data_IF_203712040132
#
_entry.id   IF_203712040132
#
_cell.length_a   1.000
_cell.length_b   1.000
_cell.length_c   1.000
_cell.angle_alpha   90.00
_cell.angle_beta   90.00
_cell.angle_gamma   90.00
#
_symmetry.space_group_name_H-M   'P 1'
#
loop_
_entity.id
_entity.type
_entity.pdbx_description
1 polymer ?
2 branched ?
3 non-polymer ?
4 non-polymer ?
5 non-polymer ?
6 water ?
#
# COMPACT_ATOMS: atom_id res chain seq x y z
N UNK A 6 -17.13 17.14 -8.97
CA UNK A 6 -17.39 15.69 -8.77
C UNK A 6 -17.35 15.38 -7.30
N UNK A 7 -18.38 14.69 -6.85
CA UNK A 7 -18.48 14.19 -5.48
C UNK A 7 -18.40 12.68 -5.51
N UNK A 8 -17.79 12.14 -4.47
CA UNK A 8 -17.46 10.74 -4.40
C UNK A 8 -17.94 10.14 -3.10
N UNK A 9 -18.28 8.87 -3.14
CA UNK A 9 -18.64 8.08 -1.98
C UNK A 9 -17.72 6.87 -1.88
N UNK A 10 -17.52 6.40 -0.67
CA UNK A 10 -16.74 5.23 -0.42
C UNK A 10 -17.46 4.02 -0.99
N UNK A 11 -16.81 3.31 -1.89
CA UNK A 11 -17.36 2.12 -2.51
C UNK A 11 -16.86 0.85 -1.81
N UNK A 12 -15.58 0.85 -1.41
CA UNK A 12 -14.96 -0.32 -0.78
C UNK A 12 -13.98 0.22 0.26
N UNK A 13 -13.87 -0.47 1.37
CA UNK A 13 -12.86 -0.15 2.37
C UNK A 13 -12.36 -1.43 3.04
N UNK A 14 -11.04 -1.54 3.23
CA UNK A 14 -10.43 -2.65 3.92
C UNK A 14 -9.61 -2.05 5.07
N UNK A 15 -10.01 -2.35 6.29
CA UNK A 15 -9.31 -1.93 7.51
C UNK A 15 -8.55 -3.06 8.21
N UNK A 16 -8.61 -4.25 7.68
CA UNK A 16 -7.87 -5.40 8.20
C UNK A 16 -8.19 -5.74 9.67
N UNK A 17 -9.47 -5.80 9.96
CA UNK A 17 -10.02 -6.19 11.27
C UNK A 17 -9.61 -7.51 11.84
N UNK A 18 -9.43 -8.57 11.03
CA UNK A 18 -8.95 -9.92 11.46
C UNK A 18 -8.10 -10.63 10.43
N UNK A 19 -7.41 -11.71 10.76
CA UNK A 19 -6.65 -12.46 9.79
C UNK A 19 -7.55 -12.91 8.69
N UNK A 20 -8.87 -13.07 8.89
CA UNK A 20 -9.67 -13.56 7.80
C UNK A 20 -9.66 -12.66 6.57
N UNK A 21 -9.45 -11.36 6.71
CA UNK A 21 -9.35 -10.51 5.53
C UNK A 21 -8.07 -10.79 4.76
N UNK A 22 -7.03 -11.22 5.45
CA UNK A 22 -5.72 -11.37 4.82
C UNK A 22 -5.73 -12.43 3.74
N UNK A 23 -6.60 -13.43 3.85
CA UNK A 23 -6.71 -14.45 2.78
C UNK A 23 -7.11 -13.87 1.45
N UNK A 24 -7.67 -12.66 1.42
CA UNK A 24 -8.03 -12.05 0.16
C UNK A 24 -6.88 -11.37 -0.56
N UNK A 25 -5.73 -11.32 0.08
CA UNK A 25 -4.55 -10.66 -0.46
C UNK A 25 -3.51 -11.67 -0.86
N UNK A 26 -2.80 -11.40 -1.94
CA UNK A 26 -1.74 -12.26 -2.41
C UNK A 26 -0.49 -11.48 -2.77
N UNK A 27 0.64 -12.20 -2.78
CA UNK A 27 1.92 -11.71 -3.24
C UNK A 27 1.93 -11.71 -4.73
N UNK A 28 1.98 -10.53 -5.35
CA UNK A 28 1.95 -10.50 -6.81
C UNK A 28 3.32 -10.29 -7.45
N UNK A 29 4.37 -10.30 -6.63
CA UNK A 29 5.73 -10.26 -7.15
C UNK A 29 6.53 -9.09 -6.62
N UNK A 30 7.77 -9.04 -7.14
CA UNK A 30 8.75 -8.09 -6.70
C UNK A 30 9.56 -7.56 -7.88
N UNK A 31 10.31 -6.51 -7.65
CA UNK A 31 11.28 -6.04 -8.63
C UNK A 31 12.44 -5.45 -7.85
N UNK A 32 13.61 -6.06 -7.95
CA UNK A 32 14.81 -5.56 -7.25
C UNK A 32 14.67 -5.50 -5.75
N UNK A 33 13.86 -6.42 -5.20
CA UNK A 33 13.60 -6.52 -3.77
C UNK A 33 13.05 -7.91 -3.46
N UNK A 34 12.92 -8.24 -2.19
CA UNK A 34 12.37 -9.54 -1.79
C UNK A 34 11.39 -9.38 -0.69
N UNK A 35 10.53 -10.38 -0.58
CA UNK A 35 9.78 -10.63 0.63
C UNK A 35 10.58 -11.57 1.52
N UNK A 36 10.43 -11.43 2.82
CA UNK A 36 10.80 -12.45 3.77
C UNK A 36 9.74 -13.54 3.88
N UNK A 37 9.88 -14.40 4.90
CA UNK A 37 8.99 -15.57 5.08
C UNK A 37 8.54 -15.51 6.54
N UNK A 38 7.26 -15.37 6.85
CA UNK A 38 6.18 -15.27 5.87
C UNK A 38 6.23 -13.98 5.08
N UNK A 39 5.75 -14.01 3.88
CA UNK A 39 5.76 -12.79 3.07
C UNK A 39 4.74 -11.75 3.58
N UNK A 40 3.53 -12.21 3.83
CA UNK A 40 2.38 -11.38 4.19
C UNK A 40 1.67 -12.04 5.36
N UNK A 41 1.31 -11.24 6.34
CA UNK A 41 0.55 -11.78 7.45
C UNK A 41 -0.28 -10.70 8.10
N UNK A 42 -1.25 -11.10 8.93
CA UNK A 42 -1.97 -10.13 9.71
C UNK A 42 -1.14 -9.69 10.89
N UNK A 43 -1.31 -8.43 11.30
CA UNK A 43 -0.76 -7.91 12.53
C UNK A 43 -1.88 -7.25 13.29
N UNK A 44 -2.10 -7.67 14.55
CA UNK A 44 -3.22 -7.18 15.29
C UNK A 44 -2.90 -5.98 16.16
N UNK A 45 -1.64 -5.55 16.23
CA UNK A 45 -1.34 -4.33 17.00
C UNK A 45 -1.35 -3.05 16.18
N UNK A 46 -0.73 -3.12 15.04
CA UNK A 46 -0.61 -1.95 14.21
C UNK A 46 -1.97 -1.67 13.57
N UNK A 47 -2.42 -0.42 13.64
CA UNK A 47 -3.65 -0.01 12.96
C UNK A 47 -4.89 -0.75 13.46
N UNK A 48 -4.84 -1.29 14.70
CA UNK A 48 -5.92 -2.15 15.20
C UNK A 48 -6.23 -3.26 14.20
N UNK A 49 -5.18 -3.79 13.59
CA UNK A 49 -5.30 -4.74 12.49
C UNK A 49 -4.77 -4.14 11.22
N UNK A 50 -3.72 -4.75 10.68
CA UNK A 50 -3.09 -4.20 9.46
C UNK A 50 -2.47 -5.33 8.70
N UNK A 51 -2.18 -5.09 7.42
CA UNK A 51 -1.50 -6.05 6.60
C UNK A 51 0.00 -5.87 6.75
N UNK A 52 0.68 -6.89 7.23
CA UNK A 52 2.12 -6.86 7.43
C UNK A 52 2.83 -7.49 6.27
N UNK A 53 3.69 -6.72 5.63
CA UNK A 53 4.57 -7.20 4.56
C UNK A 53 5.98 -7.30 5.13
N UNK A 54 6.58 -8.48 5.10
CA UNK A 54 7.95 -8.63 5.59
C UNK A 54 8.84 -8.49 4.40
N UNK A 55 9.62 -7.41 4.37
CA UNK A 55 10.38 -7.04 3.18
C UNK A 55 11.88 -7.07 3.40
N UNK A 56 12.61 -7.17 2.30
CA UNK A 56 14.05 -6.99 2.29
C UNK A 56 14.36 -6.09 1.10
N UNK A 57 14.65 -4.82 1.37
CA UNK A 57 14.94 -3.82 0.36
C UNK A 57 16.44 -3.58 0.44
N UNK A 58 17.21 -3.91 -0.59
CA UNK A 58 18.67 -3.76 -0.50
C UNK A 58 19.16 -2.35 -0.35
N UNK A 59 18.42 -1.38 -0.86
CA UNK A 59 18.85 0.01 -0.75
C UNK A 59 19.87 0.46 -1.76
N UNK A 60 20.02 -0.30 -2.83
CA UNK A 60 21.05 -0.05 -3.86
C UNK A 60 20.59 0.69 -5.09
N UNK A 61 19.29 0.67 -5.38
CA UNK A 61 18.74 1.25 -6.60
C UNK A 61 17.48 2.04 -6.28
N UNK A 62 16.93 2.70 -7.30
CA UNK A 62 15.82 3.63 -7.07
C UNK A 62 14.44 3.03 -7.19
N UNK A 63 14.34 1.75 -7.51
CA UNK A 63 13.02 1.10 -7.67
C UNK A 63 13.10 -0.31 -7.13
N UNK A 64 12.82 -0.47 -5.82
CA UNK A 64 12.94 -1.72 -5.11
C UNK A 64 11.54 -2.04 -4.59
N UNK A 65 10.83 -2.89 -5.32
CA UNK A 65 9.38 -3.03 -5.22
C UNK A 65 8.95 -4.38 -4.66
N UNK A 66 7.98 -4.35 -3.75
CA UNK A 66 7.20 -5.52 -3.41
C UNK A 66 5.73 -5.17 -3.65
N UNK A 67 4.94 -6.15 -4.05
CA UNK A 67 3.56 -5.90 -4.42
C UNK A 67 2.61 -6.91 -3.81
N UNK A 68 1.47 -6.42 -3.34
CA UNK A 68 0.40 -7.26 -2.85
C UNK A 68 -0.85 -6.88 -3.61
N UNK A 69 -1.81 -7.79 -3.70
CA UNK A 69 -3.00 -7.56 -4.52
C UNK A 69 -4.24 -8.14 -3.87
N UNK A 70 -5.41 -7.60 -4.26
CA UNK A 70 -6.73 -8.06 -3.81
C UNK A 70 -7.71 -7.85 -4.95
N UNK A 71 -8.66 -8.76 -5.06
CA UNK A 71 -9.81 -8.56 -5.93
C UNK A 71 -10.78 -7.56 -5.30
N UNK A 72 -11.32 -6.68 -6.12
CA UNK A 72 -12.38 -5.73 -5.72
C UNK A 72 -13.42 -5.72 -6.83
N UNK A 73 -14.63 -6.12 -6.47
CA UNK A 73 -15.68 -6.29 -7.45
C UNK A 73 -16.05 -4.99 -8.15
N UNK A 74 -15.98 -3.86 -7.45
CA UNK A 74 -16.42 -2.62 -8.07
C UNK A 74 -15.29 -1.78 -8.64
N UNK A 75 -14.12 -2.38 -8.85
CA UNK A 75 -12.96 -1.56 -9.16
C UNK A 75 -13.12 -0.75 -10.40
N UNK A 76 -13.80 -1.32 -11.41
CA UNK A 76 -14.00 -0.65 -12.68
C UNK A 76 -14.87 0.63 -12.57
N UNK A 77 -15.56 0.81 -11.45
CA UNK A 77 -16.42 1.97 -11.17
C UNK A 77 -15.66 3.06 -10.44
N UNK A 78 -14.47 2.77 -9.94
CA UNK A 78 -13.80 3.65 -9.02
C UNK A 78 -12.82 4.60 -9.69
N UNK A 79 -12.55 5.70 -9.00
CA UNK A 79 -11.68 6.76 -9.48
C UNK A 79 -10.69 7.31 -8.46
N UNK A 80 -10.80 6.95 -7.19
CA UNK A 80 -9.83 7.37 -6.18
C UNK A 80 -9.51 6.19 -5.32
N UNK A 81 -8.22 6.00 -5.09
CA UNK A 81 -7.69 5.02 -4.13
C UNK A 81 -6.90 5.76 -3.06
N UNK A 82 -7.11 5.41 -1.82
CA UNK A 82 -6.25 5.86 -0.73
C UNK A 82 -5.83 4.69 0.10
N UNK A 83 -4.63 4.77 0.67
CA UNK A 83 -4.21 3.81 1.67
C UNK A 83 -3.08 4.42 2.49
N UNK A 84 -2.75 3.80 3.61
CA UNK A 84 -1.66 4.23 4.48
C UNK A 84 -0.59 3.18 4.52
N UNK A 85 0.64 3.66 4.63
CA UNK A 85 1.82 2.83 4.86
C UNK A 85 2.43 3.22 6.21
N UNK A 86 2.75 2.22 7.02
CA UNK A 86 3.46 2.44 8.30
C UNK A 86 4.77 1.69 8.27
N UNK A 87 5.85 2.36 8.70
CA UNK A 87 7.17 1.69 8.82
C UNK A 87 7.62 2.02 10.24
N UNK A 88 8.08 1.03 11.00
CA UNK A 88 8.60 1.33 12.34
C UNK A 88 9.57 2.51 12.33
N UNK A 89 9.46 3.36 13.35
CA UNK A 89 10.29 4.57 13.45
C UNK A 89 11.68 4.27 13.98
N UNK A 90 12.38 3.36 13.35
CA UNK A 90 13.74 3.04 13.75
C UNK A 90 14.65 4.21 13.36
N UNK A 91 15.55 4.60 14.25
CA UNK A 91 16.38 5.75 13.97
C UNK A 91 17.43 5.45 12.90
N UNK A 92 17.68 6.42 12.03
CA UNK A 92 18.77 6.34 11.07
C UNK A 92 18.32 5.78 9.73
N UNK A 93 17.05 5.44 9.56
CA UNK A 93 16.57 5.02 8.24
C UNK A 93 16.73 6.15 7.25
N UNK A 94 17.13 5.82 6.04
CA UNK A 94 17.36 6.78 4.98
C UNK A 94 16.75 6.26 3.69
N UNK A 95 16.36 7.15 2.80
CA UNK A 95 15.83 6.84 1.51
C UNK A 95 14.43 7.35 1.32
N UNK A 96 13.84 6.97 0.19
CA UNK A 96 12.55 7.46 -0.25
C UNK A 96 11.63 6.27 -0.52
N UNK A 97 10.35 6.48 -0.29
CA UNK A 97 9.27 5.58 -0.69
C UNK A 97 8.65 6.14 -1.95
N UNK A 98 8.32 5.30 -2.92
CA UNK A 98 7.66 5.67 -4.16
C UNK A 98 6.43 4.78 -4.40
N UNK A 99 5.49 4.79 -3.45
CA UNK A 99 4.38 3.83 -3.50
C UNK A 99 3.40 4.18 -4.64
N UNK A 100 2.75 3.15 -5.17
CA UNK A 100 1.81 3.38 -6.27
C UNK A 100 0.82 2.22 -6.28
N UNK A 101 0.09 2.05 -7.36
CA UNK A 101 -0.82 0.92 -7.49
C UNK A 101 -1.00 0.54 -8.95
N UNK A 102 -1.61 -0.63 -9.17
CA UNK A 102 -1.87 -1.13 -10.52
C UNK A 102 -3.26 -1.73 -10.58
N UNK A 103 -3.99 -1.43 -11.65
CA UNK A 103 -5.26 -2.07 -11.92
C UNK A 103 -5.01 -3.20 -12.90
N UNK A 104 -5.66 -4.33 -12.68
CA UNK A 104 -5.47 -5.49 -13.57
C UNK A 104 -6.80 -6.22 -13.73
N UNK A 105 -7.09 -6.89 -14.86
CA UNK A 105 -6.29 -6.98 -16.10
C UNK A 105 -5.91 -5.65 -16.76
N UNK A 106 -4.81 -5.67 -17.52
CA UNK A 106 -4.34 -4.53 -18.27
C UNK A 106 -3.05 -3.94 -17.75
N UNK A 107 -2.67 -4.32 -16.53
CA UNK A 107 -1.51 -3.77 -15.85
C UNK A 107 -1.43 -2.26 -16.03
N UNK A 108 -2.51 -1.60 -15.58
CA UNK A 108 -2.69 -0.19 -15.69
C UNK A 108 -2.04 0.47 -14.45
N UNK A 109 -0.89 1.05 -14.67
CA UNK A 109 -0.15 1.66 -13.58
C UNK A 109 -0.77 2.98 -13.20
N UNK A 110 -1.10 3.16 -11.93
CA UNK A 110 -1.76 4.38 -11.47
C UNK A 110 -0.92 5.04 -10.38
N UNK A 111 -0.88 6.37 -10.39
CA UNK A 111 -0.22 7.11 -9.35
C UNK A 111 1.29 7.13 -9.36
N UNK A 112 1.93 6.75 -10.48
CA UNK A 112 3.39 6.69 -10.48
C UNK A 112 3.98 8.02 -10.04
N UNK A 113 4.84 7.96 -9.03
CA UNK A 113 5.58 9.10 -8.50
C UNK A 113 4.70 10.25 -8.03
N UNK A 114 3.48 9.94 -7.62
CA UNK A 114 2.56 10.95 -7.11
C UNK A 114 2.55 11.09 -5.61
N UNK A 115 3.08 10.10 -4.90
CA UNK A 115 3.04 10.07 -3.44
C UNK A 115 4.42 9.74 -2.84
N UNK A 116 5.47 10.24 -3.46
CA UNK A 116 6.81 9.93 -3.02
C UNK A 116 7.14 10.69 -1.74
N UNK A 117 7.87 10.07 -0.86
CA UNK A 117 8.15 10.60 0.45
C UNK A 117 9.52 10.19 0.93
N UNK A 118 10.20 11.12 1.56
CA UNK A 118 11.51 10.86 2.12
C UNK A 118 11.26 10.44 3.54
N UNK A 119 11.85 9.34 3.95
CA UNK A 119 11.59 8.75 5.25
C UNK A 119 12.19 9.54 6.44
N UNK A 120 13.16 10.40 6.12
CA UNK A 120 13.86 11.18 7.16
C UNK A 120 13.08 12.39 7.56
N UNK A 121 11.99 12.68 6.90
CA UNK A 121 11.11 13.76 7.33
C UNK A 121 9.67 13.34 7.11
N UNK A 122 9.15 12.67 8.14
CA UNK A 122 7.88 11.97 8.09
C UNK A 122 7.04 12.23 9.30
N UNK A 123 5.75 12.13 9.09
CA UNK A 123 4.78 12.10 10.18
C UNK A 123 4.94 10.81 10.96
N UNK A 124 4.61 10.88 12.23
CA UNK A 124 4.64 9.71 13.14
C UNK A 124 3.23 9.42 13.69
N UNK A 125 2.97 8.14 13.93
CA UNK A 125 1.75 7.63 14.53
C UNK A 125 2.16 6.58 15.53
N UNK A 126 1.38 6.43 16.60
CA UNK A 126 1.75 5.51 17.66
C UNK A 126 0.75 4.37 17.78
N UNK A 127 1.23 3.16 17.93
CA UNK A 127 0.36 2.00 18.20
C UNK A 127 1.06 1.19 19.29
N UNK A 128 0.36 0.89 20.37
CA UNK A 128 0.92 0.16 21.51
C UNK A 128 2.18 0.76 22.09
N UNK A 129 2.28 2.08 22.09
CA UNK A 129 3.46 2.75 22.59
C UNK A 129 4.66 2.74 21.67
N UNK A 130 4.52 2.13 20.49
CA UNK A 130 5.58 2.07 19.47
C UNK A 130 5.26 3.09 18.39
N UNK A 131 6.29 3.74 17.90
CA UNK A 131 6.12 4.77 16.87
C UNK A 131 6.42 4.24 15.50
N UNK A 132 5.65 4.75 14.55
CA UNK A 132 5.76 4.39 13.15
C UNK A 132 5.80 5.66 12.33
N UNK A 133 6.68 5.67 11.34
CA UNK A 133 6.56 6.64 10.25
C UNK A 133 5.29 6.34 9.46
N UNK A 134 4.56 7.38 9.11
CA UNK A 134 3.29 7.26 8.42
C UNK A 134 3.33 7.98 7.12
N UNK A 135 2.87 7.31 6.06
CA UNK A 135 2.78 7.86 4.72
C UNK A 135 1.40 7.63 4.14
N UNK A 136 0.73 8.70 3.75
CA UNK A 136 -0.57 8.56 3.11
C UNK A 136 -0.39 8.52 1.60
N UNK A 137 -1.13 7.65 0.95
CA UNK A 137 -1.14 7.53 -0.50
C UNK A 137 -2.54 7.83 -1.04
N UNK A 138 -2.62 8.79 -1.97
CA UNK A 138 -3.87 9.12 -2.61
C UNK A 138 -3.64 9.15 -4.11
N UNK A 139 -4.41 8.37 -4.86
CA UNK A 139 -4.26 8.24 -6.31
C UNK A 139 -5.59 8.40 -7.01
N UNK A 140 -5.65 9.34 -7.95
CA UNK A 140 -6.81 9.54 -8.80
C UNK A 140 -6.59 8.84 -10.14
N UNK A 141 -7.62 8.24 -10.67
CA UNK A 141 -7.51 7.51 -11.93
C UNK A 141 -8.88 7.52 -12.61
N UNK A 142 -8.89 7.16 -13.89
CA UNK A 142 -10.16 7.07 -14.62
C UNK A 142 -10.83 5.75 -14.39
N UNK A 143 -12.15 5.72 -14.48
CA UNK A 143 -12.90 4.49 -14.59
C UNK A 143 -12.29 3.68 -15.71
N UNK A 144 -11.96 2.45 -15.40
CA UNK A 144 -11.20 1.61 -16.31
C UNK A 144 -11.95 0.31 -16.51
N UNK A 145 -12.42 0.07 -17.72
CA UNK A 145 -13.21 -1.10 -18.00
C UNK A 145 -12.42 -2.38 -17.79
N UNK A 146 -13.09 -3.38 -17.23
CA UNK A 146 -12.52 -4.73 -17.17
C UNK A 146 -11.62 -5.00 -15.97
N UNK A 147 -11.27 -3.99 -15.19
CA UNK A 147 -10.36 -4.24 -14.07
C UNK A 147 -11.06 -4.84 -12.89
N UNK A 148 -10.40 -5.81 -12.26
CA UNK A 148 -10.98 -6.58 -11.17
C UNK A 148 -10.07 -6.74 -9.95
N UNK A 149 -8.79 -6.40 -10.12
CA UNK A 149 -7.74 -6.60 -9.11
C UNK A 149 -6.99 -5.31 -8.91
N UNK A 150 -6.70 -4.99 -7.66
CA UNK A 150 -5.87 -3.87 -7.28
C UNK A 150 -4.57 -4.41 -6.73
N UNK A 151 -3.45 -3.93 -7.25
CA UNK A 151 -2.15 -4.26 -6.73
C UNK A 151 -1.60 -3.00 -6.10
N UNK A 152 -1.12 -3.13 -4.89
CA UNK A 152 -0.47 -2.04 -4.17
C UNK A 152 1.03 -2.30 -4.26
N UNK A 153 1.76 -1.32 -4.79
CA UNK A 153 3.22 -1.42 -4.96
C UNK A 153 3.90 -0.57 -3.93
N UNK A 154 4.65 -1.23 -3.06
CA UNK A 154 5.45 -0.58 -2.03
C UNK A 154 6.87 -0.55 -2.58
N UNK A 155 7.40 0.63 -2.83
CA UNK A 155 8.66 0.82 -3.57
C UNK A 155 9.63 1.64 -2.76
N UNK A 156 10.82 1.09 -2.54
CA UNK A 156 11.90 1.81 -1.91
C UNK A 156 12.86 2.36 -2.97
N UNK A 157 13.44 3.49 -2.67
CA UNK A 157 14.45 4.16 -3.47
C UNK A 157 15.62 4.45 -2.56
N UNK A 158 16.65 3.60 -2.69
CA UNK A 158 17.81 3.68 -1.80
C UNK A 158 17.42 3.68 -0.35
N UNK A 159 16.44 2.86 -0.03
CA UNK A 159 15.94 2.66 1.31
C UNK A 159 16.32 1.26 1.73
N UNK A 160 17.45 1.14 2.45
CA UNK A 160 17.92 -0.14 2.90
C UNK A 160 17.10 -0.50 4.14
N UNK A 161 16.35 -1.60 4.06
CA UNK A 161 15.43 -1.97 5.12
C UNK A 161 15.05 -3.43 5.01
N UNK A 162 15.27 -4.15 6.10
CA UNK A 162 14.83 -5.56 6.24
C UNK A 162 13.95 -5.57 7.47
N UNK A 163 12.65 -5.71 7.28
CA UNK A 163 11.74 -5.64 8.40
C UNK A 163 10.32 -5.54 7.88
N UNK A 164 9.35 -5.30 8.78
CA UNK A 164 7.97 -5.18 8.37
C UNK A 164 7.58 -3.79 7.88
N UNK A 165 6.72 -3.75 6.86
CA UNK A 165 6.03 -2.55 6.43
C UNK A 165 4.53 -2.88 6.43
N UNK A 166 3.71 -1.98 6.94
CA UNK A 166 2.29 -2.23 7.12
C UNK A 166 1.44 -1.39 6.19
N UNK A 167 0.39 -2.01 5.67
CA UNK A 167 -0.64 -1.33 4.89
C UNK A 167 -1.92 -1.32 5.69
N UNK A 168 -2.64 -0.21 5.64
CA UNK A 168 -3.94 -0.14 6.31
C UNK A 168 -4.83 0.86 5.56
N UNK A 169 -6.11 0.83 5.91
CA UNK A 169 -7.09 1.83 5.48
C UNK A 169 -7.14 1.98 3.98
N UNK A 170 -7.33 0.85 3.30
CA UNK A 170 -7.45 0.87 1.84
C UNK A 170 -8.88 1.31 1.50
N UNK A 171 -9.00 2.38 0.74
CA UNK A 171 -10.28 3.01 0.45
C UNK A 171 -10.41 3.23 -1.02
N UNK A 172 -11.55 2.82 -1.61
CA UNK A 172 -11.85 3.07 -3.01
C UNK A 172 -13.14 3.86 -3.09
N UNK A 173 -13.10 4.92 -3.87
CA UNK A 173 -14.21 5.85 -4.05
C UNK A 173 -14.73 5.82 -5.47
N UNK A 174 -16.05 5.99 -5.60
CA UNK A 174 -16.69 6.14 -6.90
C UNK A 174 -17.51 7.41 -6.86
N UNK A 175 -17.77 7.95 -8.05
CA UNK A 175 -18.63 9.13 -8.16
C UNK A 175 -20.05 8.85 -7.74
N UNK A 176 -20.69 9.86 -7.14
CA UNK A 176 -22.09 9.78 -6.71
C UNK A 176 -22.92 10.81 -7.49
N UNK A 177 -24.24 10.71 -7.31
CA UNK A 177 -25.21 11.63 -7.91
C UNK A 177 -25.63 11.25 -9.31
N UNK A 178 -25.13 10.14 -9.82
CA UNK A 178 -25.43 9.72 -11.18
C UNK A 178 -24.54 10.41 -12.18
N UNK A 179 -23.49 11.10 -11.74
CA UNK A 179 -22.65 11.81 -12.69
C UNK A 179 -21.33 11.10 -12.91
#
# INVERSE_FOLDING_TARGET
MASNEARYVLAEEVDFSSPEEVKNWWNSGTWQAEFGSPDIEWNGEVGNGALQLNVKLPGKSDWEEVRVARKFERLSECEILEYDIYIPNVEGLKGRLRPYAVLNPGWVKIGLDMNNANVESAEIITFGGKEYRRFHVRIEFDRTAGVKELHIGVVGDHLRYDGPIFIDNVRLYKRTGGM
#
